data_IF_985700299404
#
_entry.id   IF_985700299404
#
_cell.length_a   1.000
_cell.length_b   1.000
_cell.length_c   1.000
_cell.angle_alpha   90.00
_cell.angle_beta   90.00
_cell.angle_gamma   90.00
#
_symmetry.space_group_name_H-M   'P 1'
#
loop_
_entity.id
_entity.type
_entity.pdbx_description
1 polymer ?
#
# COMPACT_ATOMS: atom_id res chain seq x y z
N UNK A 1 -13.63 -2.03 19.29
CA UNK A 1 -12.07 -1.26 18.60
C UNK A 1 -11.74 -1.94 17.94
N UNK A 2 -11.65 -2.94 17.73
CA UNK A 2 -10.74 -3.75 17.14
C UNK A 2 -11.11 -4.02 15.44
N UNK A 3 -12.40 -3.74 15.60
CA UNK A 3 -12.67 -3.37 13.57
C UNK A 3 -12.85 -2.53 12.97
N UNK A 4 -11.84 -1.04 13.99
CA UNK A 4 -11.80 0.03 13.62
C UNK A 4 -10.26 -0.04 12.75
N UNK A 5 -9.33 -1.17 13.85
CA UNK A 5 -7.96 -1.13 13.36
C UNK A 5 -8.07 -1.30 12.08
N UNK A 6 -8.73 -2.66 11.81
CA UNK A 6 -8.72 -3.73 10.62
C UNK A 6 -8.84 -2.64 9.23
N UNK A 7 -10.64 -1.93 9.78
CA UNK A 7 -10.39 -1.04 8.51
C UNK A 7 -10.17 0.23 8.33
N UNK A 8 -9.10 0.57 9.52
CA UNK A 8 -8.51 1.74 9.25
C UNK A 8 -6.64 0.90 8.27
N UNK A 9 -6.41 -0.46 9.07
CA UNK A 9 -5.58 -0.73 8.04
C UNK A 9 -5.51 -1.08 6.48
N UNK A 10 -7.31 -1.24 5.88
CA UNK A 10 -7.64 -1.48 4.94
C UNK A 10 -7.83 -0.24 4.09
N UNK A 11 -8.25 0.36 4.55
CA UNK A 11 -8.07 2.02 4.05
C UNK A 11 -6.90 2.66 3.69
N UNK A 12 -6.05 2.16 4.92
CA UNK A 12 -4.66 3.00 4.76
C UNK A 12 -4.07 2.16 2.97
N UNK A 13 -3.75 0.89 3.34
CA UNK A 13 -3.16 0.35 2.21
C UNK A 13 -3.79 0.53 1.15
N UNK A 14 -5.07 0.75 0.72
CA UNK A 14 -5.95 1.32 -0.55
C UNK A 14 -5.53 2.62 -0.88
N UNK A 15 -5.20 3.63 0.27
CA UNK A 15 -5.24 5.24 -0.34
C UNK A 15 -3.64 4.92 -0.37
N UNK A 16 -2.28 4.12 0.06
CA UNK A 16 -1.16 4.02 -0.30
C UNK A 16 -1.32 3.20 -1.64
N UNK A 17 -1.96 2.41 -1.92
CA UNK A 17 -1.73 1.99 -3.36
C UNK A 17 -2.24 2.61 -4.61
N UNK A 18 -3.21 3.72 -4.32
CA UNK A 18 -3.85 4.58 -5.06
C UNK A 18 -2.68 5.69 -5.01
N UNK A 19 -1.75 6.25 -4.33
CA UNK A 19 -1.04 6.99 -3.80
C UNK A 19 0.48 6.57 -4.96
N UNK A 20 0.70 5.66 -4.97
CA UNK A 20 2.20 4.55 -5.96
C UNK A 20 1.41 4.28 -7.02
N UNK A 21 0.49 4.22 -7.69
CA UNK A 21 -0.70 3.78 -8.92
C UNK A 21 -0.30 5.73 -9.39
N UNK A 22 -0.99 6.21 -8.96
CA UNK A 22 -0.89 7.58 -9.36
C UNK A 22 0.75 8.01 -9.59
N UNK A 23 1.49 8.16 -9.20
CA UNK A 23 3.38 8.24 -8.98
C UNK A 23 3.55 7.38 -10.49
N UNK A 24 2.91 6.41 -10.50
CA UNK A 24 3.94 5.07 -11.68
C UNK A 24 2.75 5.43 -13.05
N UNK A 25 1.77 6.18 -12.57
CA UNK A 25 1.47 6.81 -13.98
C UNK A 25 1.84 7.52 -14.61
N UNK A 26 2.50 8.71 -13.93
CA UNK A 26 3.19 10.06 -14.17
C UNK A 26 4.71 9.68 -14.92
N UNK A 27 4.95 8.20 -14.56
CA UNK A 27 6.28 7.52 -15.03
C UNK A 27 6.13 6.69 -16.04
N UNK A 28 5.53 5.54 -15.92
CA UNK A 28 4.89 4.72 -16.84
C UNK A 28 3.49 3.61 -16.82
N UNK A 29 3.07 4.36 -17.67
CA UNK A 29 1.37 3.96 -17.24
C UNK A 29 1.53 2.06 -17.34
N UNK A 30 2.21 0.93 -18.13
CA UNK A 30 2.05 -0.25 -17.58
C UNK A 30 2.35 -0.46 -16.36
N UNK A 31 3.55 -0.21 -16.22
CA UNK A 31 3.91 -0.11 -14.66
C UNK A 31 2.76 -0.07 -13.62
N UNK A 32 2.17 1.25 -14.17
CA UNK A 32 0.90 1.71 -13.21
C UNK A 32 -0.08 0.49 -13.06
N UNK A 33 -0.27 -0.35 -14.22
CA UNK A 33 -1.17 -1.24 -14.43
C UNK A 33 -1.13 -2.73 -13.19
N UNK A 34 -0.24 -2.59 -13.54
CA UNK A 34 0.44 -3.85 -12.64
C UNK A 34 0.43 -3.81 -11.25
N UNK A 35 0.84 -2.10 -10.65
CA UNK A 35 0.53 -1.71 -9.46
C UNK A 35 -0.73 -2.14 -9.33
N UNK A 36 -1.93 -1.86 -9.79
CA UNK A 36 -3.31 -2.07 -9.42
C UNK A 36 -3.66 -3.33 -9.71
N UNK A 37 -3.64 -4.06 -10.47
CA UNK A 37 -3.75 -5.46 -10.59
C UNK A 37 -3.10 -6.56 -9.74
N UNK A 38 -1.72 -6.40 -9.12
CA UNK A 38 -0.85 -6.85 -8.57
C UNK A 38 -0.44 -6.10 -7.20
N UNK A 39 -1.10 -5.94 -6.00
CA UNK A 39 -0.70 -5.43 -4.88
C UNK A 39 0.36 -5.64 -4.09
N UNK A 40 0.99 -6.40 -4.68
CA UNK A 40 2.60 -6.97 -4.25
C UNK A 40 3.45 -6.28 -4.85
N UNK A 41 3.03 -5.99 -6.26
CA UNK A 41 3.98 -5.33 -7.29
C UNK A 41 3.94 -3.72 -6.93
N UNK A 42 3.58 -3.59 -5.89
CA UNK A 42 4.03 -1.78 -5.72
C UNK A 42 4.91 -2.01 -4.37
N UNK A 43 5.57 -2.97 -3.83
CA UNK A 43 6.84 -3.02 -3.42
C UNK A 43 7.63 -2.95 -4.29
N UNK A 44 8.16 -3.83 -5.18
CA UNK A 44 8.94 -4.25 -6.45
C UNK A 44 8.84 -2.86 -7.10
N UNK A 45 8.07 -1.93 -7.46
CA UNK A 45 7.39 -0.68 -7.98
C UNK A 45 8.41 0.03 -7.21
N UNK A 46 8.04 0.66 -5.56
CA UNK A 46 8.52 1.32 -5.05
C UNK A 46 10.20 1.38 -4.58
N UNK A 47 10.47 0.14 -4.60
CA UNK A 47 12.03 -0.04 -4.21
C UNK A 47 13.23 0.45 -5.52
N UNK A 48 12.53 0.51 -6.68
CA UNK A 48 12.95 1.05 -7.76
C UNK A 48 12.93 2.65 -7.97
N UNK A 49 11.93 3.06 -7.20
CA UNK A 49 11.68 4.65 -7.77
C UNK A 49 11.45 5.12 -5.96
N UNK A 50 12.13 6.00 -6.45
CA UNK A 50 12.84 6.99 -4.84
C UNK A 50 11.38 7.45 -4.50
N UNK A 51 10.65 8.22 -5.52
CA UNK A 51 9.50 9.21 -5.14
C UNK A 51 8.57 7.72 -4.15
N UNK A 52 8.21 6.78 -4.97
CA UNK A 52 7.18 5.77 -4.40
C UNK A 52 8.13 5.07 -3.49
N UNK A 53 9.12 4.98 -2.59
CA UNK A 53 9.32 4.54 -1.69
C UNK A 53 9.20 4.91 -0.77
N UNK A 54 9.04 6.24 -0.39
CA UNK A 54 8.14 7.38 0.92
C UNK A 54 7.03 6.40 0.77
N UNK A 55 5.82 6.48 -0.10
CA UNK A 55 5.25 5.97 -0.08
C UNK A 55 4.99 3.97 0.88
N UNK A 56 5.89 3.76 0.06
CA UNK A 56 6.07 2.15 0.66
C UNK A 56 6.50 1.91 2.07
N UNK A 57 6.90 3.27 2.93
CA UNK A 57 6.80 3.18 4.21
C UNK A 57 5.22 3.05 5.19
N UNK A 58 4.12 3.99 3.96
CA UNK A 58 2.90 4.13 4.65
C UNK A 58 2.17 2.78 4.08
N UNK A 59 2.99 1.70 3.13
CA UNK A 59 2.19 0.56 2.60
C UNK A 59 2.47 -0.31 4.15
N UNK A 60 3.52 -0.25 4.44
CA UNK A 60 3.70 -1.16 5.63
C UNK A 60 3.18 -0.94 6.66
N UNK A 61 2.99 0.64 6.92
CA UNK A 61 2.50 0.68 8.13
C UNK A 61 1.21 -0.09 8.27
N UNK A 62 0.52 0.24 6.78
CA UNK A 62 -0.84 -0.51 6.88
C UNK A 62 -1.40 -1.64 7.19
N UNK A 63 -0.35 -2.73 6.78
CA UNK A 63 0.25 -3.73 6.99
C UNK A 63 0.47 -4.05 8.70
N UNK A 64 1.06 -3.26 8.93
CA UNK A 64 1.49 -3.76 9.96
C UNK A 64 0.01 -3.45 11.00
N UNK A 65 -0.66 -1.89 10.88
CA UNK A 65 -1.86 -2.04 11.37
C UNK A 65 -2.68 -3.16 11.76
N UNK A 66 -3.08 -3.63 10.17
CA UNK A 66 -3.52 -4.95 10.10
C UNK A 66 -3.75 -6.51 10.55
N UNK A 67 -2.13 -5.94 10.90
CA UNK A 67 -1.77 -7.56 11.89
C UNK A 67 -1.92 -7.24 13.44
N UNK A 68 -1.80 -6.11 13.79
CA UNK A 68 -2.01 -5.64 15.14
C UNK A 68 -3.85 -5.64 15.42
N UNK A 69 -4.65 -5.11 14.36
CA UNK A 69 -5.85 -5.34 13.94
C UNK A 69 -6.52 -7.02 14.58
N UNK A 70 -5.75 -7.84 13.81
CA UNK A 70 -5.90 -9.05 13.36
C UNK A 70 -5.56 -9.70 14.97
N UNK A 71 -4.97 -9.57 15.13
CA UNK A 71 -3.95 -9.95 16.47
C UNK A 71 -4.63 -10.08 17.69
N UNK A 72 -5.26 -8.44 17.85
CA UNK A 72 -6.08 -7.74 18.85
C UNK A 72 -8.01 -8.46 18.95
N UNK A 73 -7.74 -8.93 17.59
CA UNK A 73 -9.49 -9.48 17.17
C UNK A 73 -9.47 -11.40 17.87
N UNK A 74 -8.16 -11.73 17.43
CA UNK A 74 -7.70 -13.43 18.06
C UNK A 74 -7.64 -12.97 19.03
#
# INVERSE_FOLDING_TARGET
MVMFFVMAGLVLLQVVQLLIFFVAIKNSLPKAMICLVIPGYVCVYAQKDPQAKVFLWGWYLGIALLIVGVLASA
#
